data_IF_309551611802
#
_entry.id   IF_309551611802
#
_cell.length_a   1.000
_cell.length_b   1.000
_cell.length_c   1.000
_cell.angle_alpha   90.00
_cell.angle_beta   90.00
_cell.angle_gamma   90.00
#
_symmetry.space_group_name_H-M   'P 1'
#
loop_
_entity.id
_entity.type
_entity.pdbx_description
1 polymer ?
#
# COMPACT_ATOMS: atom_id res chain seq x y z
N UNK A 1 22.75 -12.17 -6.63
CA UNK A 1 23.82 -11.07 -6.95
C UNK A 1 23.48 -10.36 -8.00
N UNK A 2 23.16 -9.29 -7.26
CA UNK A 2 22.34 -8.08 -8.46
C UNK A 2 23.50 -7.13 -9.15
N UNK A 3 23.23 -6.81 -10.00
CA UNK A 3 23.71 -5.80 -10.76
C UNK A 3 24.38 -4.47 -9.90
N UNK A 4 24.13 -4.39 -8.86
CA UNK A 4 24.20 -3.12 -8.73
C UNK A 4 25.41 -3.31 -7.22
N UNK A 5 25.20 -4.80 -6.81
CA UNK A 5 26.82 -4.92 -6.07
C UNK A 5 28.42 -4.79 -6.53
N UNK A 6 28.10 -5.24 -8.34
CA UNK A 6 29.36 -5.20 -8.85
C UNK A 6 30.03 -3.54 -9.45
N UNK A 7 28.82 -2.73 -9.40
CA UNK A 7 29.08 -1.46 -9.16
C UNK A 7 29.94 -0.97 -8.26
N UNK A 8 29.40 -0.91 -7.08
CA UNK A 8 30.17 -0.63 -5.91
C UNK A 8 31.39 -1.27 -5.96
N UNK A 9 31.70 -1.93 -6.23
CA UNK A 9 33.21 -2.87 -6.26
C UNK A 9 34.02 -1.49 -6.69
N UNK A 10 33.76 -1.56 -8.26
CA UNK A 10 34.44 -1.19 -9.69
C UNK A 10 35.10 0.77 -9.18
N UNK A 11 33.92 1.06 -8.41
CA UNK A 11 34.38 2.52 -7.61
C UNK A 11 34.94 2.55 -6.58
N UNK A 12 34.80 1.82 -5.50
CA UNK A 12 36.08 1.90 -4.53
C UNK A 12 37.40 1.20 -5.01
N UNK A 13 37.66 0.50 -6.20
CA UNK A 13 38.66 0.11 -6.40
C UNK A 13 39.46 1.64 -7.02
N UNK A 14 38.51 2.15 -8.07
CA UNK A 14 39.13 3.34 -8.69
C UNK A 14 39.48 4.91 -7.83
N UNK A 15 38.24 4.81 -6.67
CA UNK A 15 39.12 5.84 -5.66
C UNK A 15 40.24 5.31 -5.07
N UNK A 16 40.75 4.01 -4.41
CA UNK A 16 41.28 3.40 -4.02
C UNK A 16 42.60 4.01 -4.82
N UNK A 17 42.40 3.67 -6.08
CA UNK A 17 43.85 3.84 -7.39
C UNK A 17 44.20 4.90 -7.40
N UNK A 18 43.12 6.22 -7.44
CA UNK A 18 42.95 7.74 -7.77
C UNK A 18 43.83 7.70 -6.62
N UNK A 19 43.50 7.20 -5.22
CA UNK A 19 43.92 7.80 -3.75
C UNK A 19 45.47 7.38 -3.53
N UNK A 20 46.22 6.02 -3.99
CA UNK A 20 47.21 5.77 -3.95
C UNK A 20 48.05 5.94 -5.29
N UNK A 21 47.36 6.52 -6.32
CA UNK A 21 48.60 7.73 -7.50
C UNK A 21 48.70 8.82 -6.85
N UNK A 22 47.54 9.58 -6.43
CA UNK A 22 48.28 11.14 -5.52
C UNK A 22 48.94 10.85 -4.30
N UNK A 23 48.88 9.97 -3.55
CA UNK A 23 50.10 9.74 -2.64
C UNK A 23 51.65 9.36 -3.13
N UNK A 24 51.83 8.95 -4.45
CA UNK A 24 53.07 8.48 -5.11
C UNK A 24 53.27 9.81 -5.92
N UNK A 25 52.23 10.66 -6.23
CA UNK A 25 53.26 12.28 -6.86
C UNK A 25 53.45 12.76 -5.34
N UNK A 26 53.49 12.82 -4.40
CA UNK A 26 53.82 13.80 -3.25
C UNK A 26 55.14 12.77 -2.58
N UNK A 27 55.22 11.82 -3.02
CA UNK A 27 56.76 11.22 -2.54
C UNK A 27 58.24 11.55 -3.10
N UNK A 28 57.74 11.86 -4.62
CA UNK A 28 59.27 12.47 -5.72
C UNK A 28 59.54 13.61 -5.52
N UNK A 29 59.08 14.02 -4.18
CA UNK A 29 60.17 15.36 -3.98
C UNK A 29 61.35 15.14 -3.32
N UNK A 30 62.60 15.00 -3.87
CA UNK A 30 63.53 14.54 -3.28
C UNK A 30 64.02 14.72 -1.78
N UNK A 31 64.63 13.78 -0.98
CA UNK A 31 65.29 13.79 0.03
C UNK A 31 66.07 12.62 -0.36
N UNK A 32 67.45 13.16 -0.90
CA UNK A 32 68.70 12.57 -0.53
C UNK A 32 69.46 12.50 0.63
N UNK A 33 69.40 11.42 1.29
CA UNK A 33 70.36 11.11 2.70
C UNK A 33 71.99 10.51 1.84
N UNK A 34 72.37 11.66 2.50
CA UNK A 34 74.50 11.43 1.97
C UNK A 34 74.45 11.06 3.32
N UNK A 35 74.95 9.51 3.77
CA UNK A 35 76.10 9.01 4.51
C UNK A 35 77.27 9.58 4.63
N UNK A 36 77.16 10.44 5.52
CA UNK A 36 78.97 10.88 6.12
C UNK A 36 78.83 9.81 6.66
N UNK A 37 80.61 9.28 6.85
CA UNK A 37 80.92 8.46 7.69
C UNK A 37 81.72 8.96 8.93
N UNK A 38 81.42 8.08 9.83
CA UNK A 38 81.60 8.04 11.27
C UNK A 38 83.06 8.19 11.85
N UNK A 39 83.47 9.65 12.27
CA UNK A 39 84.14 10.17 13.75
C UNK A 39 83.90 12.01 13.43
N UNK A 40 83.28 11.74 14.46
CA UNK A 40 82.75 12.85 15.72
C UNK A 40 82.05 13.07 16.51
N UNK A 41 82.79 13.00 17.83
CA UNK A 41 81.56 13.22 18.99
C UNK A 41 80.40 13.43 19.09
N UNK A 42 78.97 12.32 19.88
CA UNK A 42 78.21 12.86 19.96
C UNK A 42 77.22 13.89 20.88
N UNK A 43 77.21 15.22 20.18
CA UNK A 43 76.35 15.95 20.47
C UNK A 43 75.71 16.88 19.69
N UNK A 44 75.94 16.45 18.81
CA UNK A 44 75.48 17.92 17.54
C UNK A 44 74.19 17.52 16.81
N UNK A 45 72.97 17.88 16.55
CA UNK A 45 71.76 17.89 16.30
C UNK A 45 71.85 17.65 14.71
N UNK A 46 71.06 16.54 13.84
CA UNK A 46 71.45 16.30 12.38
C UNK A 46 71.25 17.76 11.98
N UNK A 47 71.54 17.96 10.94
CA UNK A 47 71.67 19.27 10.01
C UNK A 47 70.69 18.63 8.86
N UNK A 48 69.92 19.37 8.40
CA UNK A 48 68.83 19.41 7.46
C UNK A 48 69.60 20.29 6.40
N UNK A 49 69.88 19.63 5.30
CA UNK A 49 70.22 20.34 4.39
C UNK A 49 68.50 20.84 2.91
N UNK A 50 68.14 21.74 2.90
CA UNK A 50 66.74 21.58 2.02
C UNK A 50 67.99 22.92 0.77
N UNK A 51 67.26 22.29 -0.47
CA UNK A 51 67.78 23.09 -1.50
C UNK A 51 69.32 23.53 -1.96
N UNK A 52 70.24 22.79 -1.54
CA UNK A 52 71.45 22.88 -1.21
C UNK A 52 72.38 24.33 0.07
N UNK A 53 71.10 24.52 1.08
CA UNK A 53 71.64 26.14 1.97
C UNK A 53 71.17 25.39 3.28
N UNK A 54 72.15 25.16 4.02
CA UNK A 54 72.19 24.47 5.42
C UNK A 54 71.13 26.04 6.31
N UNK A 55 70.21 25.24 6.53
CA UNK A 55 69.23 26.86 7.51
C UNK A 55 69.24 26.56 8.87
N UNK A 56 70.08 27.41 9.63
CA UNK A 56 69.98 27.14 10.95
C UNK A 56 68.74 27.04 11.37
N UNK A 57 68.79 26.04 12.74
CA UNK A 57 67.95 25.16 13.42
C UNK A 57 66.67 25.91 14.16
N UNK A 58 67.10 27.05 14.28
CA UNK A 58 65.83 27.96 14.93
C UNK A 58 64.52 28.74 14.26
N UNK A 59 64.87 28.62 12.75
CA UNK A 59 63.58 29.47 12.11
C UNK A 59 62.54 28.37 11.86
N UNK A 60 62.63 26.91 11.66
CA UNK A 60 62.02 26.14 10.75
C UNK A 60 61.28 25.07 11.67
N UNK A 61 61.40 25.20 12.98
CA UNK A 61 60.98 25.27 14.33
C UNK A 61 59.20 25.76 14.58
N UNK A 62 59.17 26.49 14.51
CA UNK A 62 57.76 27.77 14.80
C UNK A 62 56.67 27.54 13.66
N UNK A 63 57.34 26.89 11.95
CA UNK A 63 56.58 26.71 11.21
C UNK A 63 55.66 25.16 10.86
N UNK A 64 56.63 24.14 11.45
CA UNK A 64 56.98 22.52 11.25
C UNK A 64 55.46 22.48 12.58
N UNK A 65 56.00 22.92 13.76
CA UNK A 65 55.24 23.01 14.74
C UNK A 65 53.65 23.20 14.78
N UNK A 66 53.53 24.76 14.05
CA UNK A 66 51.95 25.24 13.88
C UNK A 66 51.37 23.98 12.98
N UNK A 67 51.94 23.69 11.35
CA UNK A 67 51.38 22.46 10.55
C UNK A 67 51.27 21.38 11.42
N UNK A 68 51.87 20.85 12.20
CA UNK A 68 51.96 19.44 12.67
C UNK A 68 50.82 19.89 14.24
N UNK A 69 50.14 20.68 14.95
CA UNK A 69 49.37 20.99 15.80
C UNK A 69 47.78 21.18 14.98
N UNK A 70 48.17 21.69 13.54
CA UNK A 70 46.89 22.03 13.31
C UNK A 70 46.13 20.92 12.32
N UNK A 71 46.89 19.64 11.64
CA UNK A 71 46.77 18.21 11.73
C UNK A 71 45.98 17.79 12.58
N UNK A 72 46.80 17.54 13.81
CA UNK A 72 46.36 16.42 14.73
C UNK A 72 44.94 17.02 15.32
N UNK A 73 44.64 18.73 15.52
CA UNK A 73 43.39 18.91 15.71
C UNK A 73 42.22 18.81 14.43
N UNK A 74 42.86 18.76 13.35
CA UNK A 74 42.11 18.27 12.28
C UNK A 74 41.54 16.88 12.00
N UNK A 75 42.45 15.78 12.54
CA UNK A 75 42.72 14.54 12.46
C UNK A 75 42.03 14.21 14.04
N UNK A 76 41.74 14.92 15.12
CA UNK A 76 40.91 14.85 16.35
C UNK A 76 39.68 14.98 16.12
N UNK A 77 39.50 16.20 14.93
CA UNK A 77 38.13 16.47 14.78
C UNK A 77 37.04 15.40 13.68
N UNK A 78 37.83 15.25 12.55
CA UNK A 78 37.51 13.59 12.12
C UNK A 78 37.36 12.67 12.77
N UNK A 79 37.77 11.77 13.72
CA UNK A 79 37.39 11.08 14.28
C UNK A 79 36.30 11.19 15.21
N UNK A 80 36.33 12.38 16.17
CA UNK A 80 35.08 12.85 16.50
C UNK A 80 34.17 12.70 15.34
N UNK A 81 33.85 13.17 14.52
CA UNK A 81 32.50 13.09 13.31
C UNK A 81 32.36 11.72 13.10
N UNK A 82 33.55 10.76 13.20
CA UNK A 82 33.57 9.35 12.95
C UNK A 82 32.83 8.89 13.37
N UNK A 83 33.23 8.79 14.90
CA UNK A 83 32.24 8.55 16.06
C UNK A 83 31.24 8.72 16.38
N UNK A 84 30.09 10.20 15.81
CA UNK A 84 29.47 10.64 16.27
C UNK A 84 28.60 10.15 15.01
N UNK A 85 28.59 9.57 14.04
CA UNK A 85 28.29 9.75 12.44
C UNK A 85 27.53 8.03 12.49
N UNK A 86 28.90 7.44 13.24
CA UNK A 86 28.80 5.80 13.71
C UNK A 86 27.49 5.15 14.70
N UNK A 87 27.59 6.03 15.83
CA UNK A 87 26.48 6.27 16.86
C UNK A 87 24.98 6.84 16.50
N UNK A 88 24.79 7.58 15.21
CA UNK A 88 23.74 7.71 14.89
C UNK A 88 23.50 7.10 13.65
N UNK A 89 24.61 6.29 12.76
CA UNK A 89 23.67 4.78 12.47
C UNK A 89 23.53 3.53 13.25
N UNK A 90 24.09 3.67 14.29
CA UNK A 90 23.56 2.30 15.08
C UNK A 90 22.40 2.93 15.66
N UNK A 91 21.60 4.29 16.34
CA UNK A 91 20.48 4.43 16.49
C UNK A 91 19.69 4.70 15.91
N UNK A 92 19.83 4.56 13.77
CA UNK A 92 18.67 4.78 13.16
C UNK A 92 18.20 2.89 12.84
N UNK A 93 19.45 2.47 12.84
CA UNK A 93 19.67 0.75 12.13
C UNK A 93 18.55 0.55 13.70
N UNK A 94 18.57 0.54 15.21
CA UNK A 94 17.81 0.04 16.15
C UNK A 94 16.52 0.72 15.54
N UNK A 95 16.49 1.90 15.08
CA UNK A 95 14.78 2.14 15.34
C UNK A 95 14.18 1.75 14.23
N UNK A 96 14.84 1.39 12.81
CA UNK A 96 14.36 0.75 11.90
C UNK A 96 14.36 -0.43 12.34
N UNK A 97 14.85 -1.66 13.13
CA UNK A 97 14.27 -2.61 13.50
C UNK A 97 13.51 -2.71 14.64
N UNK A 98 13.02 -1.95 15.38
CA UNK A 98 11.96 -1.79 16.28
C UNK A 98 10.61 -1.32 15.57
N UNK A 99 10.63 -0.54 14.60
CA UNK A 99 9.25 -0.14 13.59
C UNK A 99 9.19 -1.31 12.96
N UNK A 100 10.17 -2.11 12.44
CA UNK A 100 10.01 -3.38 11.62
C UNK A 100 9.07 -4.45 12.59
N UNK A 101 9.67 -4.78 13.50
CA UNK A 101 9.07 -5.26 14.53
C UNK A 101 7.56 -4.84 15.57
N UNK A 102 7.27 -3.60 14.96
CA UNK A 102 5.64 -3.12 15.74
C UNK A 102 5.03 -3.09 14.22
N UNK A 103 5.52 -2.93 13.11
CA UNK A 103 4.88 -3.70 11.78
C UNK A 103 4.32 -4.62 11.77
N UNK A 104 5.21 -5.96 12.46
CA UNK A 104 4.73 -7.37 12.61
C UNK A 104 3.75 -7.73 13.55
N UNK A 105 3.78 -6.89 14.93
CA UNK A 105 2.96 -6.98 15.44
C UNK A 105 1.52 -6.63 15.37
N UNK A 106 1.50 -5.41 14.50
CA UNK A 106 0.16 -4.44 14.12
C UNK A 106 -0.79 -5.64 12.94
N UNK A 107 0.40 -6.25 12.05
CA UNK A 107 -0.17 -7.23 11.28
C UNK A 107 -1.16 -8.50 11.71
N UNK A 108 -0.22 -8.54 12.38
CA UNK A 108 -0.84 -10.02 13.55
C UNK A 108 -2.18 -9.92 14.31
N UNK A 109 -2.63 -8.25 15.12
CA UNK A 109 -3.30 -7.79 15.75
C UNK A 109 -4.36 -7.54 14.79
N UNK A 110 -3.92 -6.92 13.63
CA UNK A 110 -4.64 -6.72 12.38
C UNK A 110 -5.81 -7.76 12.06
N UNK A 111 -5.01 -8.93 11.83
CA UNK A 111 -5.62 -10.30 11.31
C UNK A 111 -6.38 -11.29 12.33
N UNK A 112 -5.67 -11.15 13.69
CA UNK A 112 -6.53 -11.70 14.86
C UNK A 112 -7.93 -11.08 15.06
N UNK A 113 -7.94 -9.49 14.79
CA UNK A 113 -9.21 -8.48 14.93
C UNK A 113 -10.25 -8.82 13.39
N UNK A 114 -10.08 -9.21 12.42
CA UNK A 114 -10.33 -9.06 11.63
C UNK A 114 -11.29 -11.26 11.50
N UNK A 115 -10.12 -11.77 11.87
CA UNK A 115 -11.19 -13.22 12.43
C UNK A 115 -12.27 -12.83 13.56
N UNK A 116 -11.98 -12.19 14.40
CA UNK A 116 -12.38 -12.54 15.91
C UNK A 116 -14.17 -11.34 15.24
N UNK A 117 -14.09 -10.61 14.66
CA UNK A 117 -15.25 -9.62 13.41
C UNK A 117 -15.89 -10.73 12.70
N UNK A 118 -15.09 -11.11 11.49
CA UNK A 118 -16.23 -12.35 11.10
C UNK A 118 -16.30 -13.57 11.49
N UNK A 119 -15.87 -14.45 12.99
CA UNK A 119 -16.78 -15.30 13.57
C UNK A 119 -17.53 -14.43 14.20
N UNK A 120 -17.82 -13.09 15.10
CA UNK A 120 -18.86 -12.82 15.71
C UNK A 120 -19.90 -12.15 14.81
N UNK A 121 -19.84 -12.14 13.47
CA UNK A 121 -20.59 -11.67 12.03
C UNK A 121 -21.49 -13.18 11.91
N UNK A 122 -20.40 -13.96 11.83
CA UNK A 122 -20.75 -15.72 11.59
C UNK A 122 -21.75 -16.31 12.57
N UNK A 123 -21.77 -15.65 13.91
CA UNK A 123 -22.48 -16.28 14.81
C UNK A 123 -24.10 -15.39 15.01
N UNK A 124 -24.06 -14.09 14.77
CA UNK A 124 -25.42 -13.25 13.95
C UNK A 124 -26.03 -13.70 13.13
N UNK A 125 -25.10 -14.23 11.95
CA UNK A 125 -26.17 -15.07 10.84
C UNK A 125 -26.28 -15.85 11.30
N UNK A 126 -26.01 -17.02 11.90
CA UNK A 126 -26.34 -18.05 13.06
C UNK A 126 -27.71 -18.15 13.85
N UNK A 127 -27.52 -17.10 14.68
CA UNK A 127 -28.65 -16.64 15.56
C UNK A 127 -29.74 -16.06 15.07
N UNK A 128 -29.62 -15.39 13.58
CA UNK A 128 -30.91 -14.67 12.88
C UNK A 128 -31.75 -15.69 11.90
N UNK A 129 -30.77 -16.91 11.71
CA UNK A 129 -31.60 -17.93 10.57
C UNK A 129 -31.90 -18.69 11.73
N UNK A 130 -31.48 -19.02 12.69
CA UNK A 130 -32.23 -19.77 13.90
C UNK A 130 -33.34 -18.97 14.24
N UNK A 131 -33.46 -17.72 14.56
CA UNK A 131 -34.61 -17.53 15.17
C UNK A 131 -35.99 -17.24 14.08
N UNK A 132 -35.49 -16.81 12.86
CA UNK A 132 -36.17 -17.21 11.53
C UNK A 132 -37.00 -18.61 11.26
N UNK A 133 -36.19 -19.65 11.49
CA UNK A 133 -36.88 -21.04 11.32
C UNK A 133 -37.67 -21.32 12.28
N UNK A 134 -37.50 -20.63 14.01
CA UNK A 134 -38.21 -21.22 14.96
C UNK A 134 -39.67 -19.68 14.85
N UNK A 135 -39.66 -18.98 14.36
CA UNK A 135 -41.08 -18.24 13.75
C UNK A 135 -41.95 -18.72 13.15
N UNK A 136 -43.39 -18.68 13.82
CA UNK A 136 -44.48 -19.32 13.29
C UNK A 136 -44.97 -17.81 12.59
N UNK A 137 -44.41 -16.92 12.04
CA UNK A 137 -44.76 -15.67 10.99
C UNK A 137 -44.16 -15.88 10.27
N UNK A 138 -44.59 -16.10 8.57
CA UNK A 138 -43.74 -16.08 7.75
C UNK A 138 -43.08 -14.98 7.18
N UNK A 139 -43.65 -14.16 7.40
CA UNK A 139 -43.29 -12.36 7.37
C UNK A 139 -41.94 -12.07 7.71
N UNK A 140 -42.27 -12.32 9.05
CA UNK A 140 -41.29 -12.62 10.49
C UNK A 140 -39.80 -13.44 9.48
N UNK A 141 -40.44 -14.80 9.89
CA UNK A 141 -39.34 -15.26 9.29
C UNK A 141 -38.37 -14.96 7.74
N UNK A 142 -39.02 -14.37 6.85
CA UNK A 142 -38.50 -13.57 5.60
C UNK A 142 -37.44 -12.70 6.14
N UNK A 143 -38.28 -11.49 6.44
CA UNK A 143 -37.31 -10.09 7.30
C UNK A 143 -35.87 -10.78 8.01
N UNK A 144 -36.01 -11.72 8.41
CA UNK A 144 -34.76 -12.32 9.26
C UNK A 144 -33.97 -13.00 8.86
N UNK A 145 -34.64 -14.00 7.54
CA UNK A 145 -33.33 -14.50 6.58
C UNK A 145 -32.73 -13.26 5.80
N UNK A 146 -33.60 -12.14 5.48
CA UNK A 146 -33.08 -10.80 4.44
C UNK A 146 -32.55 -10.41 5.76
N UNK A 147 -31.89 -9.93 6.57
CA UNK A 147 -31.30 -9.47 7.71
C UNK A 147 -30.08 -10.75 7.85
N UNK A 148 -29.87 -11.84 7.78
CA UNK A 148 -29.09 -12.80 8.05
C UNK A 148 -27.84 -12.87 6.92
N UNK A 149 -28.84 -12.39 5.19
CA UNK A 149 -28.36 -12.83 4.07
C UNK A 149 -27.16 -11.05 3.81
N UNK A 150 -27.95 -10.12 4.65
CA UNK A 150 -26.98 -9.04 4.49
C UNK A 150 -25.79 -8.90 5.27
N UNK A 151 -25.93 -9.39 6.42
CA UNK A 151 -24.77 -9.49 7.75
C UNK A 151 -23.58 -10.23 6.94
N UNK A 152 -24.20 -11.56 6.14
CA UNK A 152 -23.86 -12.49 5.38
C UNK A 152 -22.68 -12.05 4.13
N UNK A 153 -23.68 -10.86 3.51
CA UNK A 153 -22.95 -9.96 2.30
C UNK A 153 -21.82 -9.08 2.94
N UNK A 154 -22.48 -8.47 4.28
CA UNK A 154 -20.75 -7.85 5.04
C UNK A 154 -19.86 -8.74 4.91
N UNK A 155 -19.88 -10.02 5.78
CA UNK A 155 -18.52 -10.67 5.58
C UNK A 155 -17.92 -11.00 4.78
N UNK A 156 -18.75 -11.40 3.62
CA UNK A 156 -17.67 -11.83 2.24
C UNK A 156 -17.18 -10.02 1.61
N UNK A 157 -17.47 -9.06 1.43
CA UNK A 157 -17.29 -7.57 1.42
C UNK A 157 -15.92 -7.56 2.09
N UNK A 158 -16.11 -7.71 3.74
CA UNK A 158 -14.44 -7.50 4.76
C UNK A 158 -13.21 -8.67 4.42
N UNK A 159 -13.86 -10.18 3.75
CA UNK A 159 -12.80 -10.84 3.57
C UNK A 159 -12.20 -10.58 2.31
N UNK A 160 -12.75 -10.43 1.29
CA UNK A 160 -12.61 -9.86 0.05
C UNK A 160 -11.48 -8.77 -0.20
N UNK A 161 -11.82 -7.83 0.80
CA UNK A 161 -10.93 -6.47 1.47
C UNK A 161 -9.88 -6.40 2.22
N UNK A 162 -9.95 -7.83 2.78
CA UNK A 162 -8.50 -7.68 3.54
C UNK A 162 -8.01 -8.92 3.39
N UNK A 163 -7.82 -9.45 2.17
CA UNK A 163 -7.48 -10.26 1.46
C UNK A 163 -5.90 -9.76 0.84
N UNK A 164 -6.18 -8.28 0.54
CA UNK A 164 -4.70 -7.71 0.12
C UNK A 164 -4.30 -6.82 1.38
N UNK A 165 -3.47 -7.33 1.69
CA UNK A 165 -2.33 -6.89 2.65
C UNK A 165 -2.04 -5.95 2.42
N UNK A 166 -1.56 -4.69 3.15
CA UNK A 166 -1.17 -3.27 2.85
C UNK A 166 -1.61 -2.52 1.71
N UNK A 167 -2.67 -3.17 0.43
CA UNK A 167 -2.94 -1.87 -0.44
C UNK A 167 -4.33 -1.08 -0.13
N UNK A 168 -3.77 0.06 -0.12
CA UNK A 168 -4.82 1.42 0.07
C UNK A 168 -6.04 1.19 -0.67
N UNK A 169 -5.78 0.57 -1.71
CA UNK A 169 -6.53 0.92 -2.94
C UNK A 169 -7.05 -0.83 -3.51
N UNK A 170 -9.00 -0.87 -4.03
CA UNK A 170 -8.87 -2.16 -4.21
C UNK A 170 -9.48 -2.16 -5.73
N UNK A 171 -8.89 -3.54 -6.54
CA UNK A 171 -9.25 -3.49 -7.47
C UNK A 171 -10.52 -3.82 -7.86
N UNK A 172 -11.68 -3.12 -8.07
CA UNK A 172 -13.15 -2.73 -8.06
C UNK A 172 -13.71 -3.56 -8.87
N UNK A 173 -13.14 -4.20 -10.02
CA UNK A 173 -13.27 -4.92 -11.14
C UNK A 173 -13.76 -6.51 -11.35
N UNK A 174 -12.46 -6.65 -10.23
CA UNK A 174 -12.15 -8.14 -10.12
C UNK A 174 -12.65 -8.27 -8.78
N UNK A 175 -13.04 -7.47 -7.92
CA UNK A 175 -14.19 -7.62 -6.93
C UNK A 175 -15.62 -7.61 -7.10
N UNK A 176 -16.16 -6.91 -8.59
CA UNK A 176 -17.39 -7.17 -8.61
C UNK A 176 -17.47 -8.46 -9.10
N UNK A 177 -16.76 -8.90 -9.72
CA UNK A 177 -16.24 -10.00 -10.80
C UNK A 177 -16.48 -11.49 -10.11
N UNK A 178 -15.84 -11.77 -8.94
CA UNK A 178 -15.95 -12.83 -7.76
C UNK A 178 -17.47 -11.99 -7.05
N UNK A 179 -17.74 -11.23 -6.54
CA UNK A 179 -19.23 -11.36 -6.48
C UNK A 179 -20.37 -12.00 -7.26
N UNK A 180 -20.13 -11.12 -8.70
CA UNK A 180 -21.09 -11.90 -9.75
C UNK A 180 -20.71 -12.94 -9.51
N UNK A 181 -19.42 -14.24 -10.05
CA UNK A 181 -19.14 -15.33 -9.75
C UNK A 181 -20.50 -16.30 -8.83
N UNK A 182 -19.93 -15.48 -7.55
CA UNK A 182 -20.79 -16.30 -6.02
C UNK A 182 -21.97 -15.86 -5.74
N UNK A 183 -23.21 -15.00 -6.62
CA UNK A 183 -24.26 -15.01 -6.96
C UNK A 183 -24.48 -15.71 -8.49
N UNK A 184 -23.99 -15.84 -9.02
CA UNK A 184 -24.34 -17.13 -10.35
C UNK A 184 -24.69 -18.28 -9.54
N UNK A 185 -23.32 -19.10 -8.55
CA UNK A 185 -23.15 -20.53 -7.51
C UNK A 185 -24.84 -20.43 -7.25
N UNK A 186 -24.86 -19.44 -6.85
CA UNK A 186 -26.79 -19.19 -5.49
C UNK A 186 -27.33 -19.38 -6.08
N UNK A 187 -27.66 -18.70 -7.28
CA UNK A 187 -28.78 -18.95 -8.43
C UNK A 187 -29.14 -20.19 -9.21
N UNK A 188 -27.80 -20.81 -9.15
CA UNK A 188 -27.66 -22.13 -10.04
C UNK A 188 -28.11 -22.86 -9.01
N UNK A 189 -28.15 -23.09 -7.76
CA UNK A 189 -28.79 -24.16 -6.81
C UNK A 189 -30.26 -23.75 -6.87
N UNK A 190 -30.39 -22.54 -6.93
CA UNK A 190 -32.15 -22.12 -6.75
C UNK A 190 -32.79 -22.60 -7.92
N UNK A 191 -32.25 -23.83 -8.83
CA UNK A 191 -32.37 -23.86 -10.61
C UNK A 191 -33.09 -22.74 -10.72
N UNK A 192 -32.96 -21.23 -10.93
CA UNK A 192 -33.00 -20.24 -11.56
C UNK A 192 -31.65 -20.41 -12.50
N UNK A 193 -32.29 -20.98 -14.21
CA UNK A 193 -31.34 -20.87 -15.31
C UNK A 193 -31.05 -18.96 -15.35
N UNK A 194 -30.45 -18.75 -14.78
CA UNK A 194 -30.25 -16.87 -14.86
C UNK A 194 -28.74 -16.60 -15.16
N UNK A 195 -28.13 -15.86 -16.49
CA UNK A 195 -26.90 -15.79 -16.94
C UNK A 195 -26.95 -14.26 -16.34
N UNK A 196 -25.14 -14.29 -15.79
CA UNK A 196 -24.89 -13.07 -15.07
C UNK A 196 -23.77 -12.39 -15.62
N UNK A 197 -23.54 -11.86 -16.34
CA UNK A 197 -22.69 -10.97 -16.80
C UNK A 197 -21.90 -9.86 -16.74
N UNK A 198 -20.71 -9.56 -16.40
CA UNK A 198 -20.05 -8.49 -15.86
C UNK A 198 -19.07 -7.52 -16.77
N UNK A 199 -19.11 -6.60 -17.07
CA UNK A 199 -18.40 -5.72 -18.31
C UNK A 199 -17.80 -4.68 -16.80
N UNK A 200 -16.48 -3.96 -17.69
CA UNK A 200 -16.07 -3.15 -17.04
C UNK A 200 -14.30 -3.15 -17.13
N UNK A 201 -14.04 -1.52 -16.61
CA UNK A 201 -13.18 -1.06 -17.05
C UNK A 201 -12.08 -1.62 -15.65
N UNK A 202 -10.77 -1.77 -15.48
CA UNK A 202 -9.74 -1.43 -14.32
C UNK A 202 -9.63 -0.57 -13.83
N UNK A 203 -9.85 -0.52 -12.46
CA UNK A 203 -9.96 1.05 -11.96
C UNK A 203 -9.56 0.27 -10.36
N UNK A 204 -8.65 0.90 -9.53
CA UNK A 204 -8.56 1.20 -8.00
C UNK A 204 -8.81 2.29 -7.37
N UNK A 205 -9.89 1.51 -6.27
CA UNK A 205 -10.92 2.46 -5.59
C UNK A 205 -10.16 2.34 -4.06
N UNK A 206 -10.49 3.22 -3.18
CA UNK A 206 -10.04 3.68 -1.85
C UNK A 206 -11.17 2.51 -1.03
N UNK A 207 -10.70 1.73 -0.15
CA UNK A 207 -11.55 1.24 0.54
C UNK A 207 -13.54 1.66 1.01
N UNK A 208 -12.94 3.09 1.34
CA UNK A 208 -14.73 3.78 1.46
C UNK A 208 -15.20 4.26 0.33
N UNK A 209 -14.82 3.53 -0.47
CA UNK A 209 -15.48 3.88 -1.90
C UNK A 209 -16.19 2.78 -2.27
N UNK A 210 -15.00 1.16 -2.36
CA UNK A 210 -14.92 0.01 -2.97
C UNK A 210 -15.93 -0.46 -1.77
N UNK A 211 -15.82 -0.56 -0.51
CA UNK A 211 -17.12 -1.65 0.54
C UNK A 211 -18.59 -1.00 0.20
N UNK A 212 -18.91 0.35 0.29
CA UNK A 212 -20.15 0.71 -0.28
C UNK A 212 -20.90 0.96 -1.50
N UNK A 213 -19.70 0.24 -2.93
CA UNK A 213 -20.24 -0.24 -3.74
C UNK A 213 -20.73 -1.98 -4.03
N UNK A 214 -20.06 -2.53 -2.92
CA UNK A 214 -19.79 -3.59 -3.32
C UNK A 214 -21.16 -4.25 -2.48
N UNK A 215 -21.84 -3.07 -1.53
CA UNK A 215 -23.15 -3.48 -0.87
C UNK A 215 -23.85 -2.97 -1.99
N UNK A 216 -23.89 -1.59 -2.74
CA UNK A 216 -25.03 -1.70 -3.74
C UNK A 216 -25.14 -2.64 -5.10
N UNK A 217 -24.30 -3.16 -5.67
CA UNK A 217 -24.18 -4.08 -6.14
C UNK A 217 -24.80 -5.34 -6.33
N UNK A 218 -24.43 -5.80 -4.87
CA UNK A 218 -24.85 -6.94 -3.63
C UNK A 218 -26.50 -6.50 -3.75
N UNK A 219 -26.79 -5.64 -3.47
CA UNK A 219 -28.85 -4.95 -3.03
C UNK A 219 -29.26 -5.40 -4.84
N UNK A 220 -28.35 -4.73 -5.69
CA UNK A 220 -29.26 -4.64 -7.28
C UNK A 220 -28.87 -5.41 -7.92
N UNK A 221 -28.33 -6.75 -7.47
CA UNK A 221 -28.15 -7.81 -8.17
C UNK A 221 -29.36 -8.64 -7.31
N UNK A 222 -29.30 -8.64 -5.73
CA UNK A 222 -30.67 -9.13 -5.10
C UNK A 222 -32.20 -8.84 -6.29
N UNK A 223 -31.94 -7.41 -6.13
CA UNK A 223 -33.09 -6.79 -6.82
C UNK A 223 -33.31 -7.66 -8.45
N UNK A 224 -32.44 -7.47 -8.81
CA UNK A 224 -32.76 -8.29 -10.34
C UNK A 224 -33.19 -9.84 -10.46
N UNK A 225 -32.19 -10.03 -9.31
CA UNK A 225 -32.42 -11.69 -9.26
C UNK A 225 -34.33 -11.83 -8.43
N UNK A 226 -34.44 -11.22 -7.50
CA UNK A 226 -36.14 -11.06 -7.32
C UNK A 226 -37.13 -10.70 -8.06
N UNK A 227 -36.90 -9.59 -8.42
CA UNK A 227 -38.04 -8.73 -9.74
C UNK A 227 -37.65 -8.90 -11.30
N UNK A 228 -36.37 -9.38 -11.90
CA UNK A 228 -36.46 -9.21 -13.07
C UNK A 228 -36.41 -10.89 -13.50
N UNK A 229 -36.13 -10.85 -15.06
CA UNK A 229 -36.25 -12.30 -15.21
C UNK A 229 -34.93 -12.11 -16.32
N UNK A 230 -34.62 -12.87 -17.15
CA UNK A 230 -33.14 -13.26 -18.45
C UNK A 230 -32.08 -13.04 -17.47
N UNK A 231 -31.45 -12.32 -18.36
CA UNK A 231 -30.16 -12.15 -17.80
C UNK A 231 -29.93 -10.53 -16.80
N UNK A 232 -28.74 -10.87 -16.62
CA UNK A 232 -28.73 -9.79 -15.48
C UNK A 232 -27.11 -9.95 -15.81
N UNK A 233 -27.19 -7.86 -16.26
CA UNK A 233 -25.76 -7.46 -16.32
C UNK A 233 -25.63 -6.27 -15.44
N UNK A 234 -24.06 -6.27 -14.74
CA UNK A 234 -23.61 -5.39 -13.89
C UNK A 234 -22.44 -4.52 -15.09
N UNK A 235 -21.97 -3.45 -14.74
CA UNK A 235 -21.54 -2.68 -15.74
C UNK A 235 -20.45 -1.46 -15.02
N UNK A 236 -19.11 -1.79 -15.34
CA UNK A 236 -18.56 -0.39 -14.38
C UNK A 236 -17.87 0.67 -15.26
N UNK A 237 -18.20 1.65 -15.79
CA UNK A 237 -17.62 2.54 -16.96
C UNK A 237 -16.74 3.71 -16.42
N UNK A 238 -16.59 4.19 -17.12
CA UNK A 238 -15.81 5.78 -17.02
C UNK A 238 -16.68 6.86 -17.18
N UNK A 239 -16.86 7.67 -16.80
CA UNK A 239 -17.87 8.66 -17.05
C UNK A 239 -17.30 10.11 -17.52
N UNK A 240 -17.93 10.82 -18.59
CA UNK A 240 -17.56 11.77 -19.46
C UNK A 240 -16.68 12.67 -18.84
N UNK A 241 -17.34 13.05 -17.31
CA UNK A 241 -16.56 14.19 -16.46
C UNK A 241 -15.79 14.08 -15.16
N UNK A 242 -14.48 12.64 -15.53
CA UNK A 242 -14.12 12.39 -14.39
C UNK A 242 -14.55 12.17 -13.28
N UNK A 243 -16.00 11.05 -13.28
CA UNK A 243 -16.49 9.99 -12.31
C UNK A 243 -16.13 8.55 -13.51
N UNK A 244 -17.46 7.52 -12.38
CA UNK A 244 -17.79 6.06 -13.03
C UNK A 244 -19.09 6.13 -12.51
N UNK A 245 -19.63 4.96 -13.15
CA UNK A 245 -20.68 4.51 -13.48
C UNK A 245 -21.02 2.97 -13.33
N UNK A 246 -21.68 2.33 -11.69
CA UNK A 246 -21.77 1.42 -12.03
C UNK A 246 -23.15 1.31 -12.01
N UNK A 247 -23.49 0.25 -12.96
CA UNK A 247 -24.56 -0.09 -13.37
C UNK A 247 -24.99 -1.66 -13.48
N UNK A 248 -26.38 -1.65 -12.82
CA UNK A 248 -27.25 -3.42 -13.08
C UNK A 248 -28.56 -3.12 -14.10
N UNK A 249 -28.16 -3.55 -14.76
CA UNK A 249 -29.72 -4.11 -15.81
C UNK A 249 -30.21 -5.56 -15.16
N UNK A 250 -31.53 -5.62 -15.36
CA UNK A 250 -32.04 -7.00 -15.76
C UNK A 250 -33.37 -6.67 -16.95
N UNK A 251 -32.89 -7.86 -17.55
CA UNK A 251 -34.68 -7.98 -18.75
C UNK A 251 -35.66 -8.53 -17.28
N UNK A 252 -36.99 -7.97 -18.39
CA UNK A 252 -38.15 -8.53 -17.68
C UNK A 252 -39.11 -7.24 -17.44
N UNK A 253 -39.99 -7.59 -16.70
CA UNK A 253 -41.37 -6.04 -16.75
C UNK A 253 -40.24 -4.95 -16.04
N UNK A 254 -40.73 -3.65 -16.57
CA UNK A 254 -40.03 -2.52 -16.74
C UNK A 254 -40.77 -1.79 -15.32
N UNK A 255 -40.39 -0.90 -14.35
CA UNK A 255 -40.81 -0.10 -13.32
C UNK A 255 -41.81 0.67 -13.31
N UNK A 256 -43.06 0.66 -12.67
CA UNK A 256 -44.30 1.18 -12.96
C UNK A 256 -44.19 2.62 -13.02
N UNK A 257 -44.62 3.30 -14.17
CA UNK A 257 -44.50 4.84 -14.29
C UNK A 257 -44.58 5.34 -13.21
N UNK A 258 -43.55 6.57 -12.71
CA UNK A 258 -43.53 7.27 -11.68
C UNK A 258 -43.15 6.75 -10.54
N UNK A 259 -42.50 5.61 -10.54
CA UNK A 259 -41.60 4.77 -9.44
C UNK A 259 -40.77 5.69 -8.68
N UNK A 260 -40.73 6.31 -7.42
CA UNK A 260 -40.01 6.52 -6.62
C UNK A 260 -39.09 6.03 -5.62
N UNK A 261 -37.87 5.70 -5.93
CA UNK A 261 -36.89 5.05 -4.83
C UNK A 261 -37.02 5.86 -3.70
N UNK A 262 -37.33 7.26 -3.30
CA UNK A 262 -37.62 8.00 -2.25
C UNK A 262 -38.60 7.33 -1.21
N UNK A 263 -39.63 7.18 -1.96
CA UNK A 263 -41.01 6.29 -1.60
C UNK A 263 -40.74 5.36 -1.18
N UNK A 264 -40.15 4.52 -1.52
CA UNK A 264 -39.62 2.42 -1.62
C UNK A 264 -39.18 2.57 -0.08
N UNK A 265 -40.66 1.81 0.86
CA UNK A 265 -40.33 1.29 2.49
C UNK A 265 -39.28 -0.01 2.39
N UNK A 266 -38.91 -0.28 1.07
CA UNK A 266 -37.78 -1.99 1.50
C UNK A 266 -36.54 -1.18 2.05
N UNK A 267 -36.20 -2.15 2.76
CA UNK A 267 -34.87 -1.88 3.27
C UNK A 267 -33.51 -1.58 2.29
N UNK A 268 -33.55 -2.63 1.69
CA UNK A 268 -32.61 -2.74 -0.01
C UNK A 268 -32.61 -1.30 -0.55
N UNK A 269 -33.91 -0.81 -0.68
CA UNK A 269 -33.92 0.31 -1.59
C UNK A 269 -32.68 1.90 -0.44
N UNK A 270 -33.26 1.47 0.57
CA UNK A 270 -32.62 2.48 1.67
C UNK A 270 -31.16 2.29 1.99
N UNK A 271 -31.10 1.11 1.80
CA UNK A 271 -29.35 0.79 2.26
C UNK A 271 -28.93 1.36 0.96
N UNK A 272 -28.93 1.07 -0.11
CA UNK A 272 -28.42 1.55 -1.64
C UNK A 272 -28.54 3.11 -1.60
N UNK A 273 -29.58 3.96 -1.03
CA UNK A 273 -29.51 5.39 -1.27
C UNK A 273 -28.45 5.89 -0.03
N UNK A 274 -28.97 5.51 1.00
CA UNK A 274 -26.99 5.72 2.27
C UNK A 274 -26.16 5.24 1.78
N UNK A 275 -25.96 4.55 0.95
CA UNK A 275 -24.07 4.09 0.27
C UNK A 275 -23.99 5.22 -0.78
N UNK A 276 -24.75 5.42 -1.42
CA UNK A 276 -24.86 6.64 -2.51
C UNK A 276 -24.61 7.55 -2.25
N UNK A 277 -25.32 8.38 -1.05
CA UNK A 277 -25.07 9.41 -0.27
C UNK A 277 -23.77 9.41 0.45
N UNK A 278 -23.22 8.52 1.21
CA UNK A 278 -21.91 8.11 1.61
C UNK A 278 -20.66 8.48 1.12
N UNK A 279 -20.73 7.85 -0.58
CA UNK A 279 -20.00 7.93 -1.37
C UNK A 279 -20.12 9.30 -2.65
N UNK A 280 -20.77 10.31 -2.10
CA UNK A 280 -21.18 11.43 -2.90
C UNK A 280 -21.81 11.27 -4.24
N UNK A 281 -22.28 10.49 -4.55
CA UNK A 281 -22.87 9.70 -5.56
C UNK A 281 -24.31 9.92 -5.92
N UNK A 282 -24.75 9.75 -7.20
CA UNK A 282 -25.93 10.19 -7.35
C UNK A 282 -26.81 8.57 -8.23
N UNK A 283 -27.52 8.27 -8.10
CA UNK A 283 -28.85 7.15 -8.25
C UNK A 283 -29.88 7.07 -9.20
N UNK A 284 -29.45 6.69 -10.46
CA UNK A 284 -30.44 7.15 -11.42
C UNK A 284 -31.45 5.43 -12.17
N UNK A 285 -32.44 6.16 -12.46
CA UNK A 285 -33.33 4.27 -12.64
C UNK A 285 -33.39 4.63 -13.94
N UNK A 286 -33.37 3.59 -14.93
CA UNK A 286 -33.96 4.05 -16.14
C UNK A 286 -34.25 2.33 -16.58
N UNK A 287 -34.96 2.39 -18.14
CA UNK A 287 -35.06 1.32 -18.39
C UNK A 287 -34.08 0.82 -18.78
N UNK A 288 -34.06 -0.62 -18.73
CA UNK A 288 -32.67 -1.78 -18.94
C UNK A 288 -32.50 -2.09 -20.50
N UNK A 289 -31.91 -2.54 -21.05
CA UNK A 289 -31.19 -2.93 -22.07
C UNK A 289 -32.36 -3.25 -23.19
N UNK A 290 -32.15 -2.83 -24.27
CA UNK A 290 -33.74 -2.81 -25.48
C UNK A 290 -34.45 -2.43 -25.04
N UNK A 291 -34.47 -1.55 -24.09
CA UNK A 291 -35.90 -0.77 -23.97
C UNK A 291 -37.01 -1.90 -22.77
N UNK A 292 -36.50 -2.96 -22.27
CA UNK A 292 -37.01 -4.39 -21.14
C UNK A 292 -36.45 -4.09 -20.41
N UNK A 293 -37.14 -4.33 -18.64
CA UNK A 293 -36.18 -4.16 -17.53
C UNK A 293 -36.61 -3.19 -17.17
N UNK A 294 -35.15 -2.95 -16.32
CA UNK A 294 -35.15 -1.65 -15.24
C UNK A 294 -33.39 -1.78 -15.24
N UNK A 295 -32.90 -0.73 -15.28
CA UNK A 295 -31.70 -0.19 -15.06
C UNK A 295 -31.39 0.37 -14.19
N UNK A 296 -30.39 0.18 -12.69
CA UNK A 296 -29.72 0.98 -11.84
C UNK A 296 -28.86 1.73 -11.98
N UNK A 297 -28.18 2.87 -11.99
CA UNK A 297 -27.38 3.53 -12.47
C UNK A 297 -26.94 4.65 -11.27
N UNK A 298 -25.68 3.97 -10.99
CA UNK A 298 -24.67 5.24 -9.79
C UNK A 298 -23.84 5.51 -10.15
N UNK A 299 -23.74 6.88 -10.40
CA UNK A 299 -22.94 7.58 -10.66
C UNK A 299 -21.74 8.30 -9.42
N UNK A 300 -20.74 8.38 -9.61
CA UNK A 300 -20.08 8.02 -8.33
C UNK A 300 -18.17 8.84 -8.26
N UNK A 301 -17.62 9.51 -8.10
CA UNK A 301 -16.37 10.21 -8.00
C UNK A 301 -14.80 9.74 -7.48
#
# INVERSE_FOLDING_TARGET
MSSTDQCWEYANEAILSATYAKSKEAEHGLFEFEHLPHSAGADSPPVIKVDGQIVDGQIIDGHEQRTVESYERELIRRRRTEIQLREALAREEALLHQKDELIRQMVVLHQESDHRLLNGAQMIVSLLTLQGRASNNAEVASQLAAAADRVATICRIHRHLHSFDGVRTIAIKQYLEELCRDFSKMLSLESLDRVIVMEGIEVNLSADTAIPLGFIANELLTNAAKYGTGRISLSLESAPEKGYLLSVSNEGPALPEGFDPAGCKGLGMRIIRSFVEQIGGELRIDRGDRNDGTRFTVLFF
#
